data_IF_318787059964
#
_entry.id   IF_318787059964
#
_cell.length_a   1.000
_cell.length_b   1.000
_cell.length_c   1.000
_cell.angle_alpha   90.00
_cell.angle_beta   90.00
_cell.angle_gamma   90.00
#
_symmetry.space_group_name_H-M   'P 1'
#
loop_
_entity.id
_entity.type
_entity.pdbx_description
1 polymer ?
#
# COMPACT_ATOMS: atom_id res chain seq x y z
N UNK A 1 -15.60 15.96 -11.72
CA UNK A 1 -15.76 14.79 -12.09
C UNK A 1 -14.49 13.75 -12.27
N UNK A 2 -14.79 12.41 -11.79
CA UNK A 2 -14.07 11.58 -12.17
C UNK A 2 -13.75 11.11 -12.94
N UNK A 3 -12.48 11.31 -12.73
CA UNK A 3 -11.70 10.77 -14.27
C UNK A 3 -11.66 9.50 -14.63
N UNK A 4 -12.22 9.02 -16.15
CA UNK A 4 -12.51 8.21 -16.84
C UNK A 4 -11.04 7.02 -16.35
N UNK A 5 -10.95 5.97 -15.88
CA UNK A 5 -9.96 4.95 -15.81
C UNK A 5 -10.08 4.27 -17.25
N UNK A 6 -8.47 4.20 -17.99
CA UNK A 6 -8.13 3.52 -19.04
C UNK A 6 -8.89 2.37 -19.21
N UNK A 7 -8.53 1.43 -20.31
CA UNK A 7 -8.69 0.19 -20.91
C UNK A 7 -8.05 -0.50 -19.94
N UNK A 8 -7.91 -1.54 -19.88
CA UNK A 8 -7.12 -2.73 -19.10
C UNK A 8 -5.60 -2.97 -20.33
N UNK A 9 -5.77 -2.77 -21.35
CA UNK A 9 -4.65 -2.75 -22.40
C UNK A 9 -3.86 -1.83 -22.28
N UNK A 10 -4.22 -0.31 -21.95
CA UNK A 10 -3.75 0.63 -21.64
C UNK A 10 -3.53 1.36 -20.42
N UNK A 11 -3.64 0.55 -19.12
CA UNK A 11 -3.41 0.81 -17.69
C UNK A 11 -2.22 1.18 -17.17
N UNK A 12 -1.52 0.05 -17.58
CA UNK A 12 0.13 0.32 -17.19
C UNK A 12 1.10 1.41 -17.82
N UNK A 13 0.64 1.63 -19.41
CA UNK A 13 1.01 2.56 -20.36
C UNK A 13 0.53 4.26 -19.79
N UNK A 14 -0.81 3.83 -19.03
CA UNK A 14 -1.30 5.28 -18.69
C UNK A 14 -1.00 5.58 -17.38
N UNK A 15 -0.44 4.77 -16.66
CA UNK A 15 -0.14 5.15 -14.69
C UNK A 15 1.35 6.07 -15.35
N UNK A 16 2.32 4.67 -15.92
CA UNK A 16 3.42 5.46 -16.51
C UNK A 16 3.46 6.67 -16.93
N UNK A 17 3.00 6.90 -17.93
CA UNK A 17 3.09 8.20 -18.41
C UNK A 17 2.06 9.50 -18.09
N UNK A 18 1.17 9.07 -16.97
CA UNK A 18 0.61 10.14 -16.31
C UNK A 18 1.76 10.55 -14.99
N UNK A 19 2.41 9.54 -14.40
CA UNK A 19 2.87 10.11 -13.27
C UNK A 19 4.42 10.68 -14.18
N UNK A 20 4.99 9.99 -15.26
CA UNK A 20 6.43 11.05 -15.76
C UNK A 20 5.60 12.34 -16.31
N UNK A 21 4.66 12.64 -16.76
CA UNK A 21 4.16 14.10 -16.99
C UNK A 21 4.04 14.85 -15.95
N UNK A 22 3.63 14.31 -14.69
CA UNK A 22 3.28 15.01 -13.29
C UNK A 22 4.59 15.19 -13.37
N UNK A 23 5.81 14.32 -12.56
CA UNK A 23 6.85 14.73 -12.70
C UNK A 23 8.12 15.45 -12.79
N UNK A 24 7.79 15.34 -14.50
CA UNK A 24 8.56 16.00 -14.99
C UNK A 24 7.55 17.93 -15.12
N UNK A 25 6.60 18.46 -15.51
CA UNK A 25 5.91 19.27 -14.49
C UNK A 25 6.08 20.59 -13.21
N UNK A 26 6.48 18.80 -12.48
CA UNK A 26 6.46 19.11 -11.29
C UNK A 26 7.82 20.01 -10.92
N UNK A 27 8.79 19.72 -11.98
CA UNK A 27 9.80 20.22 -11.42
C UNK A 27 10.55 19.76 -10.85
N UNK A 28 10.71 17.78 -10.67
CA UNK A 28 11.20 16.56 -9.54
C UNK A 28 12.05 15.84 -10.72
N UNK A 29 13.85 15.99 -10.27
CA UNK A 29 14.49 15.67 -10.75
C UNK A 29 14.77 14.31 -10.47
N UNK A 30 15.23 13.51 -11.32
CA UNK A 30 15.86 11.87 -10.44
C UNK A 30 17.23 11.83 -11.46
N UNK A 31 18.26 11.43 -10.00
CA UNK A 31 19.56 11.34 -10.26
C UNK A 31 20.30 10.67 -10.86
N UNK A 32 20.80 10.26 -12.11
CA UNK A 32 21.60 8.76 -12.71
C UNK A 32 22.51 8.26 -11.85
N UNK A 33 23.50 9.67 -11.54
CA UNK A 33 24.20 9.48 -10.94
C UNK A 33 24.25 8.24 -9.02
N UNK A 34 23.13 9.01 -8.76
CA UNK A 34 22.94 8.49 -7.45
C UNK A 34 21.88 7.46 -7.68
N UNK A 35 21.43 6.77 -8.68
CA UNK A 35 21.07 5.62 -9.13
C UNK A 35 22.67 4.99 -9.29
N UNK A 36 23.42 5.28 -10.23
CA UNK A 36 24.33 4.11 -10.59
C UNK A 36 25.02 3.70 -8.76
N UNK A 37 25.09 4.69 -8.16
CA UNK A 37 25.53 4.64 -6.65
C UNK A 37 24.54 3.26 -5.85
N UNK A 38 23.68 3.76 -6.14
CA UNK A 38 22.45 3.16 -5.04
C UNK A 38 22.33 1.15 -5.50
N UNK A 39 22.11 0.72 -6.97
CA UNK A 39 22.28 -0.21 -7.37
C UNK A 39 24.01 -0.45 -7.40
N UNK A 40 25.17 -0.11 -7.62
CA UNK A 40 26.42 -0.98 -7.17
C UNK A 40 26.42 -1.25 -6.17
N UNK A 41 26.14 -0.63 -4.91
CA UNK A 41 26.18 -0.44 -3.33
C UNK A 41 25.50 -2.04 -2.91
N UNK A 42 24.98 -2.17 -3.61
CA UNK A 42 23.99 -3.33 -3.51
C UNK A 42 24.32 -4.79 -2.86
N UNK A 43 24.57 -5.78 -2.34
CA UNK A 43 25.30 -6.91 -2.27
C UNK A 43 24.20 -7.85 -2.68
N UNK A 44 24.70 -8.97 -3.76
CA UNK A 44 23.74 -9.93 -4.44
C UNK A 44 22.83 -10.54 -3.50
N UNK A 45 23.73 -11.10 -2.67
CA UNK A 45 22.89 -11.62 -0.97
C UNK A 45 21.89 -11.12 -0.68
N UNK A 46 22.64 -9.98 -0.23
CA UNK A 46 21.29 -9.24 0.75
C UNK A 46 20.16 -9.25 -0.04
N UNK A 47 19.86 -8.85 -1.64
CA UNK A 47 19.14 -8.78 -2.59
C UNK A 47 18.18 -10.02 -2.88
N UNK A 48 18.58 -11.29 -3.11
CA UNK A 48 18.42 -12.14 -3.44
C UNK A 48 17.65 -12.47 -1.71
N UNK A 49 18.28 -11.87 -0.52
CA UNK A 49 17.36 -12.27 0.57
C UNK A 49 16.22 -11.52 0.87
N UNK A 50 16.19 -10.13 0.38
CA UNK A 50 15.13 -9.02 0.65
C UNK A 50 14.19 -8.57 0.06
N UNK A 51 14.94 -8.54 -1.70
CA UNK A 51 13.91 -8.17 -2.74
C UNK A 51 12.61 -9.20 -3.00
N UNK A 52 12.62 -10.74 -2.41
CA UNK A 52 11.78 -11.46 -2.89
C UNK A 52 10.17 -11.41 -2.83
N UNK A 53 9.42 -11.66 -3.50
CA UNK A 53 7.87 -11.22 -3.23
C UNK A 53 7.42 -11.69 -1.96
N UNK A 54 8.01 -12.08 -1.66
CA UNK A 54 7.33 -12.76 0.05
C UNK A 54 7.65 -11.71 1.45
N UNK A 55 8.35 -11.00 1.10
CA UNK A 55 8.34 -9.24 1.68
C UNK A 55 7.48 -8.88 1.72
N UNK A 56 6.22 -8.82 0.18
CA UNK A 56 5.47 -7.79 0.38
C UNK A 56 4.24 -8.00 1.66
N UNK A 57 4.63 -8.81 2.81
CA UNK A 57 4.19 -9.66 3.97
C UNK A 57 3.07 -10.17 3.55
N UNK A 58 3.16 -11.31 3.30
CA UNK A 58 1.72 -11.93 2.20
C UNK A 58 1.91 -13.42 3.09
N UNK A 59 3.06 -13.54 3.48
CA UNK A 59 3.30 -14.90 3.62
C UNK A 59 2.23 -15.27 5.26
N UNK A 60 1.16 -15.31 5.14
CA UNK A 60 0.40 -15.48 6.25
C UNK A 60 0.21 -17.03 7.04
N UNK A 61 0.69 -17.39 8.19
CA UNK A 61 0.99 -18.48 9.27
C UNK A 61 -0.73 -19.21 9.13
N UNK A 62 -1.66 -18.97 8.32
CA UNK A 62 -2.84 -19.55 8.45
C UNK A 62 -3.17 -21.13 7.38
N UNK A 63 -3.61 -21.53 7.59
CA UNK A 63 -4.45 -22.41 6.83
C UNK A 63 -6.03 -22.56 6.36
N UNK A 64 -6.00 -22.06 5.58
CA UNK A 64 -7.89 -21.92 4.77
C UNK A 64 -8.71 -22.76 4.52
N UNK A 65 -9.29 -22.90 4.75
CA UNK A 65 -10.64 -24.19 4.06
C UNK A 65 -10.79 -24.08 2.85
N UNK A 66 -10.40 -22.88 2.16
CA UNK A 66 -10.75 -22.59 0.67
C UNK A 66 -10.07 -21.67 -0.05
N UNK A 67 -9.89 -21.56 -1.07
CA UNK A 67 -9.10 -20.74 -2.16
C UNK A 67 -10.26 -19.36 -2.11
N UNK A 68 -11.33 -19.58 -1.56
CA UNK A 68 -12.37 -18.03 -1.46
C UNK A 68 -12.14 -17.46 -0.51
N UNK A 69 -11.62 -18.17 0.54
CA UNK A 69 -11.44 -17.68 2.08
C UNK A 69 -10.14 -17.28 2.50
N UNK A 70 -9.00 -17.52 1.31
CA UNK A 70 -7.76 -16.65 1.74
C UNK A 70 -7.79 -15.73 0.32
N UNK A 71 -8.24 -15.93 -0.37
CA UNK A 71 -8.57 -14.21 -1.00
C UNK A 71 -9.82 -13.67 -0.80
N UNK A 72 -10.33 -13.87 0.30
CA UNK A 72 -10.99 -12.89 1.30
C UNK A 72 -10.20 -12.42 2.30
N UNK A 73 -9.26 -13.14 2.86
CA UNK A 73 -8.36 -12.42 3.79
C UNK A 73 -7.57 -11.98 2.90
N UNK A 74 -6.93 -11.99 1.91
CA UNK A 74 -5.68 -10.70 0.87
C UNK A 74 -6.55 -10.07 0.40
N UNK A 75 -7.63 -9.91 0.22
CA UNK A 75 -8.43 -9.10 -0.48
C UNK A 75 -8.89 -7.98 0.41
N UNK A 76 -9.61 -8.03 1.78
CA UNK A 76 -9.48 -7.48 2.94
C UNK A 76 -8.33 -7.02 3.64
N UNK A 77 -7.20 -7.36 3.62
CA UNK A 77 -6.25 -6.71 3.90
C UNK A 77 -5.76 -5.72 2.96
N UNK A 78 -5.99 -6.10 1.75
CA UNK A 78 -5.46 -5.28 0.49
C UNK A 78 -6.41 -3.60 0.68
N UNK A 79 -7.49 -4.02 1.30
CA UNK A 79 -8.94 -3.21 1.12
C UNK A 79 -8.02 -1.83 2.42
N UNK A 80 -8.26 -2.73 3.29
CA UNK A 80 -7.60 -1.62 4.79
C UNK A 80 -6.11 -1.13 4.27
N UNK A 81 -5.31 -1.78 3.67
CA UNK A 81 -3.79 -1.43 3.83
C UNK A 81 -3.72 0.16 3.11
N UNK A 82 -4.10 0.68 4.18
CA UNK A 82 -4.20 2.11 4.17
C UNK A 82 -3.25 3.16 5.74
N UNK A 83 -3.72 4.12 6.10
CA UNK A 83 -2.93 4.80 7.25
C UNK A 83 -1.30 4.90 7.10
N UNK A 84 -0.93 5.18 6.53
CA UNK A 84 0.72 5.17 6.50
C UNK A 84 1.10 6.52 6.88
N UNK A 85 0.28 7.33 6.33
CA UNK A 85 0.18 8.89 7.34
C UNK A 85 0.01 8.92 8.62
N UNK A 86 -0.29 8.03 9.41
CA UNK A 86 -1.02 7.77 10.98
C UNK A 86 0.81 7.20 11.68
N UNK A 87 0.77 6.68 10.72
CA UNK A 87 2.65 5.77 11.04
C UNK A 87 2.89 6.14 12.86
N UNK A 88 2.95 8.09 13.14
CA UNK A 88 3.37 7.69 14.64
C UNK A 88 2.17 7.41 15.72
N UNK A 89 0.82 8.07 15.37
CA UNK A 89 -0.12 7.77 16.32
C UNK A 89 -0.55 5.80 16.26
N UNK A 90 0.21 5.29 15.02
CA UNK A 90 -0.44 3.80 15.02
C UNK A 90 0.70 3.06 16.06
N UNK A 91 2.29 3.62 15.97
CA UNK A 91 3.33 3.37 17.11
C UNK A 91 2.90 3.70 18.62
N UNK A 92 2.32 4.79 18.57
CA UNK A 92 1.84 4.88 19.91
C UNK A 92 0.69 3.94 20.90
N UNK A 93 -0.40 3.91 19.74
CA UNK A 93 -1.47 3.23 19.98
C UNK A 93 -1.31 1.74 20.19
N UNK A 94 -0.53 1.17 19.61
CA UNK A 94 -0.41 -0.42 19.09
C UNK A 94 0.81 -1.07 18.61
N UNK A 95 1.92 0.27 19.17
CA UNK A 95 3.45 -0.37 19.20
C UNK A 95 3.66 -1.12 17.51
N UNK A 96 2.65 -0.69 17.23
CA UNK A 96 2.97 -0.89 15.17
C UNK A 96 3.04 -0.39 14.06
N UNK A 97 3.24 -0.56 13.17
CA UNK A 97 3.33 0.24 11.91
C UNK A 97 2.19 0.11 10.99
N UNK A 98 1.40 0.92 10.55
CA UNK A 98 0.30 1.06 9.56
C UNK A 98 -0.09 -0.54 9.19
N UNK A 99 0.62 -0.97 8.09
CA UNK A 99 0.29 -2.21 7.76
C UNK A 99 0.64 -3.91 8.45
N UNK A 100 1.19 -3.49 9.56
CA UNK A 100 1.09 -4.96 10.59
C UNK A 100 0.21 -4.25 11.93
N UNK A 101 -0.47 -3.29 11.76
CA UNK A 101 -1.71 -3.13 12.60
C UNK A 101 -3.16 -3.32 12.19
N UNK A 102 -2.75 -3.56 10.61
CA UNK A 102 -3.90 -3.65 9.61
C UNK A 102 -3.77 -5.51 9.41
N UNK A 103 -3.08 -6.00 9.12
CA UNK A 103 -2.76 -7.56 9.59
C UNK A 103 -3.01 -7.66 10.67
N UNK A 104 -2.85 -7.53 12.05
CA UNK A 104 -3.29 -8.16 13.11
C UNK A 104 -4.93 -8.04 13.19
N UNK A 105 -5.71 -6.52 12.63
CA UNK A 105 -6.79 -6.55 12.85
C UNK A 105 -8.20 -7.76 11.57
N UNK A 106 -6.83 -7.87 10.30
CA UNK A 106 -7.61 -8.69 9.89
C UNK A 106 -7.31 -9.99 9.93
N UNK A 107 -6.56 -10.32 10.42
CA UNK A 107 -5.85 -11.85 11.32
C UNK A 107 -6.78 -12.45 12.36
N UNK A 108 -7.11 -11.14 13.11
CA UNK A 108 -7.91 -11.45 14.24
C UNK A 108 -9.71 -11.54 13.98
N UNK A 109 -10.23 -11.33 12.96
CA UNK A 109 -10.82 -10.77 12.36
C UNK A 109 -11.73 -12.02 11.97
N UNK A 110 -9.97 -13.14 10.93
CA UNK A 110 -10.14 -14.20 10.58
C UNK A 110 -10.41 -15.49 11.63
N UNK A 111 -9.63 -15.09 12.53
CA UNK A 111 -9.50 -16.21 14.06
C UNK A 111 -10.76 -16.04 14.70
N UNK A 112 -11.43 -15.11 14.79
CA UNK A 112 -12.59 -14.95 15.42
C UNK A 112 -13.60 -15.30 14.90
N UNK A 113 -13.57 -15.32 13.29
CA UNK A 113 -14.69 -15.44 12.55
C UNK A 113 -15.73 -16.89 12.67
N UNK A 114 -14.90 -17.83 13.32
CA UNK A 114 -15.14 -18.87 13.57
C UNK A 114 -16.58 -19.35 14.12
N UNK A 115 -16.83 -18.43 15.19
CA UNK A 115 -18.13 -18.33 15.89
C UNK A 115 -19.52 -18.17 15.51
N UNK A 116 -19.05 -17.01 14.50
CA UNK A 116 -20.33 -16.32 13.45
C UNK A 116 -19.64 -15.54 12.28
N UNK A 117 -19.42 -16.53 11.57
CA UNK A 117 -19.07 -15.95 9.83
C UNK A 117 -19.53 -14.59 9.37
N UNK A 118 -21.10 -14.78 9.99
CA UNK A 118 -21.90 -13.08 8.84
C UNK A 118 -21.61 -11.89 9.74
N UNK A 119 -20.48 -12.08 11.56
CA UNK A 119 -20.71 -11.10 11.90
C UNK A 119 -19.20 -10.48 11.96
N UNK A 120 -18.67 -11.56 11.31
CA UNK A 120 -16.78 -10.78 11.26
C UNK A 120 -16.95 -9.82 9.83
N UNK A 121 -16.31 -8.66 9.96
CA UNK A 121 -15.70 -7.73 8.89
C UNK A 121 -15.53 -8.23 7.93
N UNK A 122 -14.80 -9.80 8.13
CA UNK A 122 -14.43 -10.22 6.51
C UNK A 122 -15.90 -10.67 5.35
N UNK A 123 -16.69 -10.83 6.00
CA UNK A 123 -18.01 -10.51 5.10
C UNK A 123 -18.85 -9.37 5.21
N UNK A 124 -19.53 -9.35 4.11
CA UNK A 124 -20.35 -8.00 3.73
C UNK A 124 -21.65 -7.27 5.12
N UNK A 125 -22.20 -8.38 5.33
CA UNK A 125 -22.71 -8.01 6.81
C UNK A 125 -22.16 -7.11 7.66
N UNK A 126 -20.27 -7.95 7.97
CA UNK A 126 -19.77 -7.77 9.42
C UNK A 126 -19.59 -6.35 8.64
N UNK A 127 -18.68 -6.02 7.31
CA UNK A 127 -18.21 -4.77 7.37
C UNK A 127 -19.41 -3.85 7.59
N UNK A 128 -20.86 -4.04 7.12
CA UNK A 128 -21.66 -3.01 7.09
C UNK A 128 -22.39 -2.73 8.83
N UNK A 129 -21.57 -3.81 9.68
CA UNK A 129 -22.04 -3.25 10.97
C UNK A 129 -21.23 -3.25 11.75
N UNK A 130 -19.65 -2.96 11.28
CA UNK A 130 -18.45 -2.58 11.86
C UNK A 130 -18.42 -1.54 12.63
N UNK A 131 -18.29 -1.28 13.93
CA UNK A 131 -18.03 -0.80 14.85
C UNK A 131 -16.48 0.07 15.47
N UNK A 132 -16.62 1.31 15.52
CA UNK A 132 -15.42 1.94 16.37
C UNK A 132 -14.73 0.95 17.10
N UNK A 133 -15.63 0.59 18.05
CA UNK A 133 -15.11 -0.78 18.95
C UNK A 133 -14.85 -2.34 18.55
N UNK A 134 -15.46 -2.56 18.08
CA UNK A 134 -15.40 -3.93 17.29
C UNK A 134 -13.51 -4.12 16.64
N UNK A 135 -13.30 -2.90 15.85
CA UNK A 135 -12.47 -2.43 14.89
C UNK A 135 -11.09 -2.47 16.32
N UNK A 136 -11.31 -1.66 17.06
CA UNK A 136 -10.20 -1.05 18.32
C UNK A 136 -9.76 -1.97 18.78
N UNK A 137 -10.80 -3.10 18.87
CA UNK A 137 -10.73 -4.34 19.86
C UNK A 137 -9.68 -5.41 18.91
N UNK A 138 -10.33 -5.56 17.63
CA UNK A 138 -9.67 -6.30 16.62
C UNK A 138 -8.26 -5.59 16.33
N UNK A 139 -8.13 -4.39 15.90
CA UNK A 139 -6.69 -3.99 15.58
C UNK A 139 -5.83 -4.33 17.14
N UNK A 140 -5.86 -4.21 18.55
CA UNK A 140 -5.91 -3.72 19.52
C UNK A 140 -5.42 -2.21 19.61
N UNK A 141 -6.09 -1.22 19.03
CA UNK A 141 -5.99 0.03 18.92
C UNK A 141 -6.53 0.74 20.60
N UNK A 142 -5.66 1.54 21.35
CA UNK A 142 -6.04 2.60 22.62
C UNK A 142 -6.90 3.50 22.17
N UNK A 143 -8.19 3.81 22.62
CA UNK A 143 -8.77 4.58 22.47
C UNK A 143 -8.64 5.75 23.16
N UNK A 144 -7.99 5.26 24.28
CA UNK A 144 -8.05 6.21 25.59
C UNK A 144 -6.65 6.95 26.13
N UNK A 145 -6.13 8.35 26.26
CA UNK A 145 -5.07 8.07 26.84
C UNK A 145 -5.48 8.33 28.89
N UNK A 146 -4.97 7.90 29.45
CA UNK A 146 -5.01 8.01 30.97
C UNK A 146 -4.26 8.92 31.36
N UNK A 147 -4.87 9.98 31.50
CA UNK A 147 -4.45 11.30 32.37
C UNK A 147 -4.97 11.19 33.93
N UNK A 148 -3.86 12.24 34.88
CA UNK A 148 -4.80 12.59 36.30
C UNK A 148 -5.85 13.08 35.87
N UNK A 149 -6.83 13.20 36.93
CA UNK A 149 -8.24 14.21 37.32
C UNK A 149 -8.03 15.21 37.39
N UNK A 150 -8.53 16.05 36.64
CA UNK A 150 -8.47 17.87 36.62
C UNK A 150 -8.56 18.28 38.27
N UNK A 151 -9.47 17.85 39.17
CA UNK A 151 -9.41 18.23 40.11
C UNK A 151 -9.32 17.12 41.72
N UNK A 152 -9.17 15.82 41.39
CA UNK A 152 -8.92 15.00 42.21
C UNK A 152 -7.00 14.96 42.16
N UNK A 153 -6.19 15.10 41.25
CA UNK A 153 -5.57 15.13 41.57
C UNK A 153 -4.68 14.02 40.83
N UNK A 154 -3.34 13.43 41.41
CA UNK A 154 -2.65 12.06 40.37
C UNK A 154 -2.91 10.38 41.06
N UNK A 155 -3.99 10.76 42.17
CA UNK A 155 -4.57 9.89 42.28
C UNK A 155 -5.35 9.28 41.89
N UNK A 156 -6.40 10.03 41.39
CA UNK A 156 -7.30 9.93 40.50
C UNK A 156 -7.02 9.72 38.88
N UNK A 157 -7.05 8.64 37.86
CA UNK A 157 -6.32 9.02 36.54
C UNK A 157 -7.90 8.80 35.90
N UNK A 158 -8.40 9.52 34.78
CA UNK A 158 -9.08 9.31 33.90
C UNK A 158 -9.08 8.89 32.35
N UNK A 159 -9.57 8.13 31.60
CA UNK A 159 -9.87 8.07 30.15
C UNK A 159 -10.09 9.34 29.47
N UNK A 160 -9.73 9.96 28.84
CA UNK A 160 -9.44 11.04 27.97
C UNK A 160 -9.36 10.25 25.86
N UNK A 161 -10.50 10.54 25.68
CA UNK A 161 -10.34 10.41 24.29
C UNK A 161 -8.91 10.69 23.57
N UNK A 162 -8.55 9.73 22.75
CA UNK A 162 -7.28 10.04 22.21
C UNK A 162 -8.24 10.50 20.27
N UNK A 163 -7.83 11.64 20.01
CA UNK A 163 -8.89 11.74 18.82
C UNK A 163 -8.25 11.20 17.81
N UNK A 164 -6.44 10.71 17.56
CA UNK A 164 -6.37 9.86 16.54
C UNK A 164 -6.82 8.98 16.09
N UNK A 165 -6.63 7.70 17.25
CA UNK A 165 -7.65 6.96 17.36
C UNK A 165 -8.85 6.75 16.89
N UNK A 166 -9.91 8.05 17.09
CA UNK A 166 -11.17 7.56 16.79
C UNK A 166 -11.09 8.12 15.20
N UNK A 167 -10.37 9.25 14.95
CA UNK A 167 -9.99 9.15 13.33
C UNK A 167 -9.31 8.11 12.34
N UNK A 168 -8.76 7.17 12.75
CA UNK A 168 -8.13 6.05 12.22
C UNK A 168 -9.14 5.05 12.14
N UNK A 169 -9.97 4.54 13.17
CA UNK A 169 -10.80 3.82 13.05
C UNK A 169 -12.54 4.46 12.83
N UNK A 170 -12.27 5.88 12.19
CA UNK A 170 -13.30 6.19 11.61
C UNK A 170 -13.11 6.27 9.96
N UNK A 171 -11.65 6.01 10.09
CA UNK A 171 -11.64 5.89 8.09
C UNK A 171 -11.76 4.00 7.85
N UNK A 172 -11.35 3.37 9.00
CA UNK A 172 -11.54 2.18 8.43
C UNK A 172 -13.12 1.42 8.22
N UNK A 173 -14.11 2.59 9.63
CA UNK A 173 -15.44 1.80 9.24
C UNK A 173 -16.03 2.72 8.00
N UNK A 174 -15.59 3.35 7.57
CA UNK A 174 -16.04 4.24 7.02
C UNK A 174 -16.23 3.09 5.35
N UNK A 175 -14.46 3.06 5.25
CA UNK A 175 -13.72 1.96 4.31
C UNK A 175 -14.81 0.38 4.00
N UNK A 176 -14.44 0.05 5.43
CA UNK A 176 -15.75 -1.13 5.19
C UNK A 176 -17.51 -0.81 5.18
N UNK A 177 -17.52 -0.11 5.33
CA UNK A 177 -19.73 0.58 5.29
C UNK A 177 -19.67 0.48 3.94
N UNK A 178 -18.61 1.45 3.31
CA UNK A 178 -18.83 1.58 1.55
C UNK A 178 -18.37 0.35 0.57
N UNK A 179 -17.63 -0.04 1.13
CA UNK A 179 -17.30 -1.63 0.66
C UNK A 179 -18.54 -3.03 0.49
N UNK A 180 -19.36 -2.61 1.74
CA UNK A 180 -20.37 -3.74 1.89
C UNK A 180 -21.51 -3.14 0.97
N UNK A 181 -21.61 -1.82 0.61
CA UNK A 181 -22.54 -0.90 0.04
C UNK A 181 -22.63 -1.50 -1.24
N UNK A 182 -21.31 -1.55 -2.14
CA UNK A 182 -21.16 -2.51 -3.44
C UNK A 182 -21.27 -3.40 -2.96
N UNK A 183 -21.01 -4.49 -2.29
CA UNK A 183 -21.11 -6.01 -2.41
C UNK A 183 -22.39 -6.35 -2.30
N UNK A 184 -22.81 -5.77 -1.77
CA UNK A 184 -24.46 -5.85 -1.43
C UNK A 184 -25.10 -5.68 -2.86
N UNK A 185 -24.84 -4.56 -3.50
CA UNK A 185 -24.99 -4.04 -4.85
C UNK A 185 -25.28 -5.19 -5.94
N UNK A 186 -23.55 -6.12 -5.42
CA UNK A 186 -23.10 -7.12 -6.70
C UNK A 186 -24.25 -8.58 -6.63
N UNK A 187 -24.25 -8.53 -4.90
CA UNK A 187 -25.07 -9.67 -4.46
C UNK A 187 -23.63 -10.48 -3.53
N UNK A 188 -22.60 -10.26 -3.98
CA UNK A 188 -21.33 -10.65 -3.45
C UNK A 188 -21.54 -10.65 -1.85
N UNK A 189 -21.70 -12.14 -1.41
CA UNK A 189 -21.16 -12.08 0.15
C UNK A 189 -19.97 -11.60 1.05
N UNK A 190 -18.67 -11.45 -0.31
CA UNK A 190 -17.61 -10.85 0.53
C UNK A 190 -16.47 -10.81 -0.37
N UNK A 191 -15.67 -9.94 0.21
CA UNK A 191 -14.44 -9.58 -1.25
C UNK A 191 -13.97 -10.90 -2.05
N UNK A 192 -13.42 -11.86 -1.43
CA UNK A 192 -13.02 -13.12 -1.90
C UNK A 192 -14.08 -13.59 -2.53
N UNK A 193 -15.28 -13.79 -2.37
CA UNK A 193 -16.03 -14.22 -3.59
C UNK A 193 -16.44 -13.18 -4.82
N UNK A 194 -16.17 -12.20 -4.94
CA UNK A 194 -15.90 -11.34 -5.98
C UNK A 194 -14.89 -11.12 -6.60
N UNK A 195 -13.80 -11.81 -5.86
CA UNK A 195 -12.70 -11.69 -6.65
C UNK A 195 -11.90 -12.96 -6.86
N UNK A 196 -12.91 -14.22 -6.74
CA UNK A 196 -12.95 -15.54 -7.18
C UNK A 196 -13.48 -15.41 -8.91
N UNK A 197 -14.60 -14.96 -8.64
CA UNK A 197 -15.68 -14.40 -9.50
C UNK A 197 -14.65 -13.79 -10.92
N UNK A 198 -14.17 -12.42 -10.66
CA UNK A 198 -13.52 -11.27 -11.45
C UNK A 198 -12.08 -12.38 -12.15
N UNK A 199 -11.47 -13.13 -11.57
CA UNK A 199 -10.14 -13.72 -11.65
C UNK A 199 -10.77 -15.08 -12.53
N UNK A 200 -11.63 -15.46 -12.67
CA UNK A 200 -12.15 -16.38 -13.51
C UNK A 200 -12.13 -15.63 -15.27
N UNK A 201 -13.20 -14.24 -14.76
CA UNK A 201 -13.33 -13.69 -16.08
C UNK A 201 -12.02 -13.21 -16.80
N UNK A 202 -10.95 -12.63 -15.80
CA UNK A 202 -10.00 -12.12 -16.19
C UNK A 202 -8.74 -13.04 -16.66
N UNK A 203 -9.16 -14.45 -16.95
CA UNK A 203 -8.00 -15.19 -17.37
C UNK A 203 -6.67 -14.80 -17.41
N UNK A 204 -6.00 -14.54 -16.32
CA UNK A 204 -4.80 -14.19 -15.82
C UNK A 204 -4.40 -12.46 -16.65
N UNK A 205 -5.81 -11.78 -16.93
CA UNK A 205 -5.23 -10.45 -17.67
C UNK A 205 -5.27 -9.69 -15.92
N UNK A 206 -3.92 -9.43 -15.24
CA UNK A 206 -3.47 -8.65 -14.27
C UNK A 206 -3.77 -7.37 -14.60
N UNK A 207 -4.23 -6.20 -15.42
CA UNK A 207 -4.38 -5.31 -15.94
C UNK A 207 -5.97 -4.66 -16.08
N UNK A 208 -6.44 -5.97 -16.35
CA UNK A 208 -7.69 -6.26 -16.30
C UNK A 208 -8.60 -6.23 -14.54
N UNK A 209 -7.94 -7.12 -13.84
CA UNK A 209 -8.33 -7.26 -12.65
C UNK A 209 -8.36 -5.91 -11.50
N UNK A 210 -6.44 -5.22 -11.79
CA UNK A 210 -6.50 -3.83 -11.13
C UNK A 210 -7.32 -3.08 -11.57
N UNK A 211 -8.04 -2.58 -12.97
CA UNK A 211 -9.01 -1.54 -13.54
C UNK A 211 -10.43 -2.14 -12.75
N UNK A 212 -10.64 -3.50 -12.62
CA UNK A 212 -12.05 -4.15 -11.98
C UNK A 212 -12.07 -3.54 -10.61
N UNK A 213 -10.95 -4.03 -10.14
CA UNK A 213 -11.25 -3.30 -8.54
C UNK A 213 -11.40 -1.98 -8.36
N UNK A 214 -10.70 -0.63 -9.36
CA UNK A 214 -10.83 0.26 -9.09
C UNK A 214 -12.02 0.87 -9.63
N UNK A 215 -12.23 -0.09 -10.43
CA UNK A 215 -13.47 0.86 -11.21
C UNK A 215 -14.98 0.29 -10.07
N UNK A 216 -14.48 -0.65 -9.20
CA UNK A 216 -16.12 -1.18 -8.44
C UNK A 216 -15.94 -0.95 -7.02
N UNK A 217 -14.98 -0.64 -6.14
CA UNK A 217 -14.02 -0.32 -5.01
C UNK A 217 -13.57 0.88 -4.48
N UNK A 218 -14.60 1.87 -4.50
CA UNK A 218 -13.81 3.35 -4.64
C UNK A 218 -12.41 3.59 -3.85
N UNK A 219 -11.59 2.30 -2.28
CA UNK A 219 -11.35 2.87 -1.79
C UNK A 219 -9.60 1.99 -2.81
N UNK A 220 -9.71 1.45 -3.72
CA UNK A 220 -9.04 1.14 -4.92
C UNK A 220 -8.85 2.22 -5.53
N UNK A 221 -9.66 2.92 -5.68
CA UNK A 221 -9.50 4.20 -6.46
C UNK A 221 -8.46 5.02 -6.66
N UNK A 222 -7.22 4.97 -6.45
CA UNK A 222 -6.25 5.75 -6.06
C UNK A 222 -5.79 6.56 -7.39
N UNK A 223 -6.43 7.28 -7.53
CA UNK A 223 -6.83 8.08 -8.27
C UNK A 223 -6.51 9.85 -8.40
N UNK A 224 -6.04 11.01 -8.81
CA UNK A 224 -6.01 12.09 -7.90
C UNK A 224 -5.97 13.58 -9.21
N UNK A 225 -6.84 14.50 -8.96
CA UNK A 225 -6.90 15.12 -9.98
C UNK A 225 -5.55 16.65 -9.60
N UNK A 226 -4.15 16.47 -10.26
CA UNK A 226 -3.70 17.40 -9.85
C UNK A 226 -3.32 18.47 -10.93
N UNK A 227 -3.34 19.47 -10.65
CA UNK A 227 -3.29 20.82 -11.54
C UNK A 227 -4.33 20.20 -12.73
N UNK A 228 -5.19 19.92 -12.84
CA UNK A 228 -6.16 19.32 -13.46
C UNK A 228 -5.80 18.37 -14.62
N UNK A 229 -5.06 17.57 -14.41
CA UNK A 229 -4.65 16.31 -14.99
C UNK A 229 -5.14 15.29 -14.28
N UNK A 230 -5.86 14.16 -14.25
CA UNK A 230 -5.34 12.81 -13.69
C UNK A 230 -4.36 12.04 -13.67
N UNK A 231 -4.20 11.45 -12.42
CA UNK A 231 -2.94 10.62 -12.47
C UNK A 231 -3.08 9.30 -11.43
N UNK A 232 -2.94 8.43 -12.12
CA UNK A 232 -3.12 6.96 -11.91
C UNK A 232 -2.07 6.31 -11.11
N UNK A 233 -2.22 6.05 -9.73
CA UNK A 233 -1.11 5.53 -9.10
C UNK A 233 -1.71 3.54 -8.34
N UNK A 234 -2.71 3.61 -8.57
CA UNK A 234 -3.57 2.52 -8.27
C UNK A 234 -3.16 1.79 -7.36
N UNK A 235 -1.83 2.22 -6.07
CA UNK A 235 -1.42 1.10 -5.03
C UNK A 235 -1.94 0.14 -4.62
N UNK A 236 -3.04 0.37 -3.96
CA UNK A 236 -3.61 -1.65 -3.73
C UNK A 236 -3.79 -2.00 -4.43
N UNK A 237 -4.53 -1.58 -5.82
CA UNK A 237 -5.13 -2.12 -6.47
C UNK A 237 -4.05 -3.55 -7.21
N UNK A 238 -2.88 -2.78 -7.61
CA UNK A 238 -1.27 -3.30 -8.10
C UNK A 238 -1.36 -4.49 -6.95
N UNK A 239 -1.10 -4.33 -5.85
CA UNK A 239 0.05 -4.53 -4.54
C UNK A 239 -1.34 -6.27 -4.18
N UNK A 240 -2.78 -6.31 -4.42
CA UNK A 240 -3.37 -6.97 -4.62
C UNK A 240 -3.41 -7.90 -5.45
N UNK A 241 -3.57 -7.55 -6.82
CA UNK A 241 -3.50 -9.08 -8.01
C UNK A 241 -2.02 -9.17 -7.70
N UNK A 242 -0.65 -8.39 -7.56
CA UNK A 242 0.50 -8.81 -7.30
C UNK A 242 0.68 -10.30 -6.24
N UNK A 243 -0.27 -9.84 -5.36
CA UNK A 243 0.13 -10.51 -3.49
C UNK A 243 -0.62 -11.70 -4.04
N UNK A 244 -2.17 -11.97 -4.77
CA UNK A 244 -2.77 -13.15 -5.20
C UNK A 244 -1.93 -13.89 -6.28
N UNK A 245 -0.77 -13.22 -7.29
CA UNK A 245 -0.05 -13.91 -8.37
C UNK A 245 1.06 -14.64 -7.56
N UNK A 246 1.22 -14.33 -6.71
CA UNK A 246 2.50 -14.40 -5.86
C UNK A 246 1.92 -16.01 -5.09
N UNK A 247 0.93 -15.73 -4.11
CA UNK A 247 0.04 -16.76 -3.18
C UNK A 247 -0.51 -18.32 -3.91
N UNK A 248 -0.83 -17.93 -5.21
CA UNK A 248 -1.31 -18.76 -5.96
C UNK A 248 -0.23 -19.00 -7.15
N UNK A 249 0.73 -18.54 -7.73
CA UNK A 249 1.45 -18.74 -8.34
C UNK A 249 2.47 -20.14 -8.32
N UNK A 250 2.59 -20.45 -6.84
CA UNK A 250 3.66 -21.37 -6.88
C UNK A 250 2.81 -23.25 -6.41
N UNK A 251 1.39 -22.97 -7.07
CA UNK A 251 0.64 -23.92 -6.25
C UNK A 251 0.17 -24.91 -7.61
N UNK A 252 0.03 -26.27 -7.17
CA UNK A 252 -0.73 -26.88 -8.34
C UNK A 252 -1.78 -26.13 -9.37
N UNK A 253 -1.54 -26.21 -10.17
CA UNK A 253 -2.97 -26.04 -11.17
C UNK A 253 -3.86 -26.82 -11.32
N UNK A 254 -4.11 -28.03 -10.53
CA UNK A 254 -5.42 -28.78 -10.13
C UNK A 254 -6.00 -28.07 -8.85
N UNK A 255 -4.80 -27.10 -8.07
CA UNK A 255 -5.60 -26.52 -6.82
C UNK A 255 -6.07 -25.31 -6.47
N UNK A 256 -5.88 -24.48 -7.92
CA UNK A 256 -6.42 -22.97 -7.90
C UNK A 256 -7.43 -23.13 -9.39
N UNK A 257 -8.59 -22.49 -8.96
CA UNK A 257 -9.97 -22.77 -10.15
C UNK A 257 -9.87 -21.43 -11.00
N UNK A 258 -8.76 -20.70 -11.26
CA UNK A 258 -8.14 -19.42 -12.15
C UNK A 258 -7.28 -19.57 -12.57
N UNK A 259 -6.59 -19.05 -13.49
CA UNK A 259 -5.59 -18.55 -14.75
C UNK A 259 -5.02 -17.19 -13.21
N UNK A 260 -3.82 -17.72 -12.73
CA UNK A 260 -2.77 -16.95 -12.13
C UNK A 260 -3.15 -15.62 -12.91
N UNK A 261 -2.37 -14.30 -12.31
CA UNK A 261 -3.05 -12.86 -12.88
C UNK A 261 -1.52 -13.20 -13.25
N UNK A 262 -1.23 -12.57 -14.82
CA UNK A 262 0.17 -12.01 -14.96
C UNK A 262 0.73 -10.59 -14.22
N UNK A 263 2.12 -10.07 -14.06
CA UNK A 263 1.92 -8.94 -13.42
C UNK A 263 3.53 -8.47 -13.65
N UNK A 264 3.78 -9.42 -14.97
CA UNK A 264 5.59 -8.81 -15.03
C UNK A 264 5.70 -7.48 -15.85
N UNK A 265 4.85 -6.74 -15.67
CA UNK A 265 4.83 -5.26 -16.31
C UNK A 265 4.07 -4.05 -14.96
N UNK A 266 3.59 -4.60 -14.11
CA UNK A 266 3.17 -4.20 -13.14
C UNK A 266 4.77 -2.95 -12.55
N UNK A 267 4.34 -1.80 -12.30
CA UNK A 267 4.86 -0.41 -11.94
C UNK A 267 4.92 -1.25 -10.15
N UNK A 268 6.19 -0.07 -9.47
CA UNK A 268 5.98 -0.37 -8.14
C UNK A 268 4.60 0.26 -7.45
N UNK A 269 4.65 0.35 -6.41
CA UNK A 269 3.83 0.39 -5.41
C UNK A 269 3.88 1.52 -4.84
N UNK A 270 4.10 2.54 -5.01
CA UNK A 270 4.33 3.87 -4.26
C UNK A 270 3.43 4.25 -3.38
N UNK A 271 3.85 4.06 -2.15
CA UNK A 271 3.05 4.32 -0.46
C UNK A 271 4.21 5.58 -0.17
N UNK A 272 4.27 5.83 1.36
CA UNK A 272 5.09 6.83 1.86
C UNK A 272 6.43 5.97 1.53
N UNK A 273 6.76 4.93 1.45
CA UNK A 273 8.29 4.50 1.82
C UNK A 273 9.06 4.27 1.24
N UNK A 274 8.74 4.44 -0.11
CA UNK A 274 9.16 4.05 -1.49
C UNK A 274 9.62 5.96 -1.77
N UNK A 275 8.83 7.18 -2.17
CA UNK A 275 9.27 8.17 -1.96
C UNK A 275 10.35 8.80 -0.98
N UNK A 276 10.07 7.98 0.55
CA UNK A 276 11.27 8.60 1.90
C UNK A 276 12.18 7.88 1.69
N UNK A 277 12.24 6.96 0.38
CA UNK A 277 14.24 6.16 0.75
C UNK A 277 14.72 6.57 -0.71
N UNK A 278 13.46 6.96 -1.50
CA UNK A 278 14.61 7.49 -2.64
C UNK A 278 14.98 9.25 -2.86
N UNK A 279 14.38 9.68 -2.08
CA UNK A 279 14.58 11.28 -1.45
C UNK A 279 16.01 11.01 -0.41
N UNK A 280 15.84 9.85 0.75
CA UNK A 280 16.97 9.62 1.32
C UNK A 280 18.16 9.00 0.64
N UNK A 281 18.42 8.74 -0.22
CA UNK A 281 19.54 8.19 -1.21
C UNK A 281 19.71 9.49 -2.25
N UNK A 282 18.93 10.46 -2.35
CA UNK A 282 19.40 11.32 -3.04
C UNK A 282 18.80 11.04 -4.69
N UNK A 283 18.30 10.18 -4.64
CA UNK A 283 17.63 9.30 -6.46
C UNK A 283 16.47 10.71 -6.89
N UNK A 284 16.01 11.26 -5.90
CA UNK A 284 14.80 12.30 -5.80
C UNK A 284 15.08 13.84 -5.41
N UNK A 285 15.60 14.16 -6.22
CA UNK A 285 15.96 15.94 -6.17
C UNK A 285 14.86 16.58 -6.23
N UNK A 286 14.00 17.06 -5.10
CA UNK A 286 13.18 18.56 -5.42
C UNK A 286 13.11 19.96 -4.84
N UNK A 287 14.65 19.82 -5.19
CA UNK A 287 15.64 21.66 -4.62
C UNK A 287 14.43 22.60 -6.01
N UNK A 288 14.38 21.66 -7.16
CA UNK A 288 13.99 22.82 -8.43
C UNK A 288 12.17 22.59 -8.61
N UNK A 289 11.71 21.44 -7.25
CA UNK A 289 10.31 21.50 -7.73
C UNK A 289 9.47 22.83 -7.59
N UNK A 290 8.28 22.73 -8.66
CA UNK A 290 7.11 23.92 -8.71
C UNK A 290 6.37 24.18 -7.67
N UNK A 291 6.36 22.55 -6.78
CA UNK A 291 5.28 22.82 -5.34
C UNK A 291 6.41 23.33 -4.13
N UNK A 292 5.92 23.99 -3.44
CA UNK A 292 6.98 25.15 -2.31
C UNK A 292 6.97 24.14 -1.35
N UNK A 293 5.88 23.45 -0.67
CA UNK A 293 6.16 22.34 -0.04
C UNK A 293 7.36 21.22 -0.25
N UNK A 294 7.19 20.83 -1.40
CA UNK A 294 8.32 19.90 -1.83
C UNK A 294 9.96 20.51 -1.79
N UNK A 295 10.10 21.85 -2.31
CA UNK A 295 10.96 22.60 -2.15
C UNK A 295 11.56 22.46 -0.63
N UNK A 296 10.82 23.21 0.48
CA UNK A 296 10.91 22.75 2.01
C UNK A 296 11.24 21.70 2.34
N UNK A 297 10.71 20.36 1.59
CA UNK A 297 10.53 18.85 2.36
C UNK A 297 12.24 18.85 2.43
N UNK A 298 12.50 18.45 4.07
CA UNK A 298 13.54 17.50 4.64
C UNK A 298 12.92 16.45 5.31
N UNK A 299 14.14 15.54 5.39
CA UNK A 299 14.11 14.44 5.98
C UNK A 299 14.11 14.20 7.57
N UNK A 300 14.97 15.66 7.69
CA UNK A 300 15.28 15.78 9.26
C UNK A 300 14.66 16.69 9.51
N UNK A 301 13.77 17.34 9.23
CA UNK A 301 12.45 18.01 9.76
C UNK A 301 11.13 17.67 9.72
N UNK A 302 10.60 17.34 10.84
CA UNK A 302 9.08 16.06 10.97
C UNK A 302 8.10 17.03 10.74
N UNK A 303 8.08 18.43 11.03
CA UNK A 303 6.97 19.57 10.16
C UNK A 303 7.23 20.05 8.68
N UNK A 304 7.76 19.52 8.13
CA UNK A 304 7.73 19.40 6.48
C UNK A 304 7.51 18.17 5.85
N UNK A 305 7.38 17.20 6.75
CA UNK A 305 7.33 16.06 6.62
C UNK A 305 5.34 15.72 6.18
N UNK A 306 4.33 16.54 6.59
CA UNK A 306 3.32 16.31 6.61
C UNK A 306 2.59 17.03 4.89
N UNK A 307 2.17 16.51 3.96
CA UNK A 307 2.05 16.81 3.07
C UNK A 307 0.10 17.08 2.28
N UNK A 308 0.11 17.56 1.64
CA UNK A 308 -1.29 17.83 1.01
C UNK A 308 -1.07 16.44 0.30
N UNK A 309 -2.92 16.12 -0.30
CA UNK A 309 -3.03 15.02 -1.33
C UNK A 309 -2.16 15.42 -2.64
N UNK A 310 -2.11 16.86 -3.18
CA UNK A 310 -1.57 16.93 -4.74
C UNK A 310 -0.02 16.64 -4.05
N UNK A 311 1.05 17.28 -3.35
CA UNK A 311 1.89 17.31 -2.87
C UNK A 311 2.52 15.83 -2.73
N UNK A 312 1.89 14.82 -1.84
CA UNK A 312 2.27 13.64 -2.05
C UNK A 312 2.19 12.81 -3.14
N UNK A 313 1.01 13.12 -4.03
CA UNK A 313 0.44 12.53 -5.10
C UNK A 313 1.78 12.86 -6.28
N UNK A 314 2.49 14.03 -6.06
CA UNK A 314 3.72 14.23 -7.22
C UNK A 314 4.52 13.12 -6.65
N UNK A 315 5.39 13.42 -5.07
CA UNK A 315 6.49 12.33 -4.92
C UNK A 315 6.19 10.64 -5.59
N UNK A 316 4.92 10.47 -5.11
CA UNK A 316 4.23 9.09 -5.42
C UNK A 316 4.65 8.58 -6.73
N UNK A 317 4.09 9.82 -7.83
CA UNK A 317 4.66 9.78 -9.02
C UNK A 317 5.92 9.61 -9.34
N UNK A 318 6.60 10.29 -8.59
CA UNK A 318 8.10 10.14 -9.11
C UNK A 318 8.91 9.21 -8.89
N UNK A 319 8.24 8.56 -7.53
CA UNK A 319 8.86 7.36 -7.08
C UNK A 319 8.32 6.08 -8.50
N UNK A 320 7.34 6.21 -9.27
CA UNK A 320 7.13 4.97 -10.41
C UNK A 320 8.10 5.32 -10.93
N UNK A 321 8.14 6.45 -11.25
CA UNK A 321 9.32 7.22 -12.96
C UNK A 321 10.66 6.42 -12.38
N UNK A 322 11.16 7.03 -11.08
CA UNK A 322 12.06 6.73 -10.26
C UNK A 322 12.67 5.15 -10.25
N UNK A 323 11.47 4.68 -9.71
CA UNK A 323 12.10 2.98 -10.10
C UNK A 323 11.97 2.17 -11.34
N UNK A 324 11.48 2.76 -12.10
CA UNK A 324 11.56 1.79 -13.58
C UNK A 324 12.72 2.81 -13.67
N UNK A 325 13.08 3.65 -13.43
CA UNK A 325 14.99 4.30 -14.28
C UNK A 325 15.97 3.46 -13.51
N UNK A 326 15.47 3.04 -12.30
CA UNK A 326 16.38 2.31 -11.17
C UNK A 326 16.50 0.64 -12.44
N UNK A 327 15.53 0.18 -12.40
CA UNK A 327 15.57 -1.29 -12.71
C UNK A 327 15.95 -1.24 -14.30
N UNK A 328 15.69 -0.04 -15.13
CA UNK A 328 16.44 0.01 -16.45
C UNK A 328 17.90 0.17 -16.26
N UNK A 329 18.23 0.85 -15.65
CA UNK A 329 19.69 1.53 -15.32
C UNK A 329 20.59 -0.45 -14.71
N UNK A 330 19.48 -0.97 -13.86
CA UNK A 330 20.64 -1.97 -13.61
C UNK A 330 20.74 -2.94 -14.44
N UNK A 331 19.12 -2.99 -15.66
CA UNK A 331 20.04 -4.01 -16.78
C UNK A 331 20.32 -3.70 -17.95
N UNK A 332 20.82 -2.30 -17.73
CA UNK A 332 22.08 -1.78 -18.84
C UNK A 332 23.39 -2.14 -17.49
N UNK A 333 23.63 -1.77 -16.63
CA UNK A 333 24.38 -2.01 -15.57
C UNK A 333 25.05 -3.37 -15.15
N UNK A 334 24.12 -4.46 -15.88
CA UNK A 334 24.23 -5.97 -16.49
C UNK A 334 25.21 -6.20 -17.09
N UNK A 335 25.42 -5.71 -18.48
CA UNK A 335 26.23 -5.70 -19.32
C UNK A 335 27.33 -5.03 -19.31
N UNK A 336 27.25 -3.89 -18.77
CA UNK A 336 28.92 -3.13 -18.49
C UNK A 336 29.37 -3.65 -17.36
N UNK A 337 29.12 -4.18 -16.46
CA UNK A 337 30.05 -4.83 -15.13
C UNK A 337 29.90 -6.25 -15.29
N UNK A 338 29.18 -6.99 -16.09
CA UNK A 338 29.02 -8.70 -16.23
C UNK A 338 28.26 -8.69 -14.95
N UNK A 339 27.81 -8.17 -13.84
CA UNK A 339 26.92 -8.70 -12.79
C UNK A 339 25.59 -8.85 -13.26
N UNK A 340 25.34 -10.14 -13.54
CA UNK A 340 24.37 -10.96 -14.51
C UNK A 340 23.07 -10.97 -13.64
N UNK A 341 23.18 -10.64 -12.45
CA UNK A 341 22.00 -10.80 -11.63
C UNK A 341 21.41 -9.46 -11.65
N UNK A 342 22.10 -7.92 -12.05
CA UNK A 342 21.49 -7.35 -12.15
C UNK A 342 20.53 -7.07 -13.48
N UNK A 343 20.46 -8.00 -14.41
CA UNK A 343 19.35 -8.02 -15.37
C UNK A 343 18.47 -8.58 -15.24
N UNK A 344 17.95 -9.01 -14.61
CA UNK A 344 16.48 -9.91 -13.73
C UNK A 344 15.74 -9.16 -12.88
N UNK A 345 16.43 -8.08 -12.19
CA UNK A 345 15.95 -7.29 -11.59
C UNK A 345 14.23 -7.09 -12.08
N UNK A 346 13.10 -7.20 -11.26
CA UNK A 346 11.83 -6.37 -11.68
C UNK A 346 11.77 -5.21 -10.79
N UNK A 347 10.63 -4.48 -11.03
CA UNK A 347 9.92 -3.48 -10.26
C UNK A 347 9.15 -3.99 -8.86
N UNK A 348 8.67 -4.86 -9.19
CA UNK A 348 7.92 -6.07 -7.67
C UNK A 348 9.04 -6.29 -6.88
N UNK A 349 10.33 -6.35 -7.15
CA UNK A 349 11.35 -6.67 -6.36
C UNK A 349 12.18 -6.09 -5.73
N UNK A 350 12.16 -4.56 -6.54
CA UNK A 350 12.95 -3.69 -6.28
C UNK A 350 11.65 -2.96 -5.36
N UNK A 351 10.65 -2.47 -5.20
CA UNK A 351 9.46 -2.36 -4.17
C UNK A 351 9.87 -3.20 -2.71
N UNK A 352 9.89 -4.37 -2.94
CA UNK A 352 10.32 -5.26 -1.83
C UNK A 352 11.16 -5.17 -1.22
N UNK A 353 12.53 -5.08 -1.77
CA UNK A 353 13.41 -4.43 -1.69
C UNK A 353 13.71 -3.06 -0.69
N UNK A 354 12.82 -2.38 -1.07
CA UNK A 354 13.02 -0.49 -0.74
C UNK A 354 12.24 -0.96 0.30
N UNK A 355 10.79 -1.89 0.31
CA UNK A 355 9.92 -1.72 1.81
C UNK A 355 11.06 -2.25 2.79
N UNK A 356 11.62 -3.05 2.30
CA UNK A 356 12.31 -4.23 3.70
C UNK A 356 13.93 -3.25 4.07
N UNK A 357 14.55 -2.44 3.42
CA UNK A 357 15.41 -1.54 3.12
C UNK A 357 15.32 -0.30 4.44
N UNK A 358 14.26 0.34 4.90
CA UNK A 358 13.30 1.24 4.92
C UNK A 358 12.73 0.56 6.41
N UNK A 359 12.79 -0.50 6.79
CA UNK A 359 13.04 -1.12 8.45
C UNK A 359 14.33 -1.75 8.99
N UNK A 360 15.07 -1.60 8.17
CA UNK A 360 16.48 -1.65 8.80
C UNK A 360 16.96 -1.01 9.90
N UNK A 361 17.69 -1.19 11.43
CA UNK A 361 17.85 -0.28 12.15
C UNK A 361 18.16 0.91 11.86
N UNK A 362 19.51 1.14 11.32
CA UNK A 362 19.63 2.14 11.11
C UNK A 362 19.14 3.21 9.82
N UNK A 363 17.52 2.90 9.19
CA UNK A 363 16.93 3.10 8.95
C UNK A 363 15.58 3.49 9.34
N UNK A 364 15.05 3.16 10.49
CA UNK A 364 13.89 2.96 10.78
C UNK A 364 13.64 4.14 11.75
N UNK A 365 14.38 4.71 11.66
CA UNK A 365 14.88 6.44 12.62
C UNK A 365 14.22 7.44 11.77
N UNK A 366 14.56 7.25 10.43
CA UNK A 366 14.05 7.73 9.00
C UNK A 366 12.17 8.58 9.53
N UNK A 367 12.83 9.54 9.65
CA UNK A 367 10.85 9.87 9.79
C UNK A 367 10.24 9.79 8.11
N UNK A 368 8.99 9.24 7.89
CA UNK A 368 8.14 9.31 6.78
C UNK A 368 7.70 10.52 6.58
N UNK A 369 7.10 10.70 5.06
CA UNK A 369 6.43 11.64 4.38
C UNK A 369 4.92 10.91 5.04
N UNK A 370 3.87 11.83 5.08
CA UNK A 370 2.89 11.79 5.70
C UNK A 370 1.62 12.34 5.17
N UNK A 371 0.88 11.61 4.54
CA UNK A 371 -0.80 12.46 4.11
C UNK A 371 -1.49 11.80 5.12
N UNK A 372 -2.43 12.47 5.58
CA UNK A 372 -3.19 11.57 7.06
C UNK A 372 -4.84 12.20 6.00
N UNK A 373 -5.72 11.48 6.49
CA UNK A 373 -7.20 11.57 5.93
C UNK A 373 -7.39 10.44 4.73
N UNK A 374 -6.39 10.44 4.03
CA UNK A 374 -6.06 9.34 2.93
C UNK A 374 -6.53 7.86 3.17
N UNK A 375 -7.49 7.41 2.25
CA UNK A 375 -7.33 5.67 2.25
C UNK A 375 -6.62 5.00 1.29
N UNK A 376 -5.77 5.44 0.45
CA UNK A 376 -5.29 4.87 -0.90
C UNK A 376 -4.03 3.90 -0.43
N UNK A 377 -3.07 4.54 1.00
CA UNK A 377 -1.84 3.86 0.72
C UNK A 377 -1.39 4.28 2.52
#
# INVERSE_FOLDING_TARGET
MDAQLPPPTDLLSTIRSSCATLTAKSGITIDPANIDEYILSMPQDDWKRESGPEKHGVRLPLVFDSVEEELNVLGTLALLNFLSGYRHALHRLTGRGAFSTMEMLVLSAYISSSDNPDSSILSARGMRQATVAQLADLARIETHVEKAHPTLGSAVKVGEKDEEAFEILGLLAGVLKETSEVLDRLGNRSIGAWLLEKLGDAEGDGPKLVRDLASTFPSFRDVHLVDDQPIFILKKALWLVTVVSLAFGTREPSEVPFKVPNISSFPVFADNVLPTLLIHHGILDLSASSDPALRSLTLSNPSSLSLSSASATRIRAASIVACSDVVSRAHELATETGKEWLASWTEQELDGWLWNEGKWADRRDIERISEKGTVYY
#
